data_IF_988338059983
#
_entry.id   IF_988338059983
#
_cell.length_a   1.000
_cell.length_b   1.000
_cell.length_c   1.000
_cell.angle_alpha   90.00
_cell.angle_beta   90.00
_cell.angle_gamma   90.00
#
_symmetry.space_group_name_H-M   'P 1'
#
loop_
_entity.id
_entity.type
_entity.pdbx_description
1 polymer ?
#
# COMPACT_ATOMS: atom_id res chain seq x y z
N UNK A 1 -6.44 -0.61 -25.01
CA UNK A 1 -5.91 -2.27 -24.94
C UNK A 1 -6.43 -2.91 -23.52
N UNK A 2 -7.35 -3.94 -23.66
CA UNK A 2 -8.09 -4.40 -22.53
C UNK A 2 -6.70 -5.12 -21.65
N UNK A 3 -6.80 -4.31 -20.57
CA UNK A 3 -5.28 -5.00 -19.86
C UNK A 3 -6.03 -6.47 -18.82
N UNK A 4 -5.20 -6.98 -19.47
CA UNK A 4 -4.87 -8.23 -18.95
C UNK A 4 -4.92 -8.67 -17.63
N UNK A 5 -6.19 -9.27 -16.85
CA UNK A 5 -5.92 -8.99 -14.97
C UNK A 5 -5.70 -10.74 -14.38
N UNK A 6 -4.60 -10.86 -13.54
CA UNK A 6 -4.33 -12.11 -12.59
C UNK A 6 -4.71 -11.64 -11.44
N UNK A 7 -5.30 -12.79 -10.63
CA UNK A 7 -5.57 -13.15 -9.31
C UNK A 7 -5.06 -13.96 -8.53
N UNK A 8 -4.00 -13.37 -7.46
CA UNK A 8 -3.53 -13.91 -6.39
C UNK A 8 -4.60 -14.31 -5.07
N UNK A 9 -4.02 -15.62 -5.23
CA UNK A 9 -5.28 -16.23 -4.01
C UNK A 9 -4.32 -17.17 -2.69
N UNK A 10 -4.52 -15.96 -1.65
CA UNK A 10 -3.40 -16.10 -0.78
C UNK A 10 -4.26 -16.53 0.76
N UNK A 11 -3.55 -18.26 1.21
CA UNK A 11 -4.35 -18.61 2.45
C UNK A 11 -3.85 -17.19 3.52
N UNK A 12 -4.49 -16.64 4.70
CA UNK A 12 -4.43 -16.00 5.23
C UNK A 12 -5.12 -16.16 6.63
N UNK A 13 -4.04 -16.32 7.67
CA UNK A 13 -5.25 -16.16 8.89
C UNK A 13 -6.46 -16.67 9.42
N UNK A 14 -7.05 -17.82 8.09
CA UNK A 14 -7.87 -19.03 8.01
C UNK A 14 -8.88 -18.26 7.78
N UNK A 15 -8.62 -17.49 6.60
CA UNK A 15 -9.17 -17.03 5.40
C UNK A 15 -8.87 -17.06 4.17
N UNK A 16 -8.96 -16.92 3.15
CA UNK A 16 -8.69 -16.65 1.84
C UNK A 16 -8.77 -14.95 1.31
N UNK A 17 -7.59 -14.70 1.42
CA UNK A 17 -7.65 -13.14 0.31
C UNK A 17 -7.27 -13.17 -0.87
N UNK A 18 -8.07 -12.52 -1.85
CA UNK A 18 -8.27 -12.70 -3.54
C UNK A 18 -7.85 -11.45 -3.78
N UNK A 19 -6.25 -11.17 -4.36
CA UNK A 19 -5.81 -9.97 -4.95
C UNK A 19 -5.58 -10.01 -6.60
N UNK A 20 -6.71 -9.07 -6.97
CA UNK A 20 -6.43 -8.92 -8.19
C UNK A 20 -5.29 -8.02 -8.71
N UNK A 21 -4.74 -8.24 -9.81
CA UNK A 21 -3.63 -7.32 -10.11
C UNK A 21 -3.65 -7.34 -11.60
N UNK A 22 -2.58 -6.17 -12.49
CA UNK A 22 -2.49 -6.56 -14.01
C UNK A 22 -2.18 -7.49 -14.23
N UNK A 23 -1.51 -8.23 -14.95
CA UNK A 23 -1.22 -9.29 -15.58
C UNK A 23 0.08 -9.04 -16.90
N UNK A 24 1.18 -8.82 -16.02
CA UNK A 24 2.80 -8.43 -16.86
C UNK A 24 3.04 -9.43 -18.00
N UNK A 25 2.86 -10.87 -17.01
CA UNK A 25 3.52 -11.53 -17.97
C UNK A 25 2.92 -11.51 -19.49
N UNK A 26 3.33 -11.33 -20.08
CA UNK A 26 3.44 -11.04 -21.71
C UNK A 26 2.37 -11.71 -22.64
N UNK A 27 1.66 -11.08 -23.45
CA UNK A 27 1.54 -11.89 -24.70
C UNK A 27 2.05 -9.91 -26.03
N UNK A 28 3.00 -9.91 -25.86
CA UNK A 28 3.82 -8.77 -26.40
C UNK A 28 5.09 -9.57 -27.15
N UNK A 29 5.41 -11.16 -27.20
CA UNK A 29 5.54 -12.05 -27.62
C UNK A 29 4.96 -11.90 -29.03
N UNK A 30 4.55 -10.74 -29.91
CA UNK A 30 3.54 -10.70 -31.17
C UNK A 30 4.94 -10.26 -31.98
N UNK A 31 5.00 -11.44 -32.95
CA UNK A 31 5.97 -11.79 -34.02
C UNK A 31 6.85 -10.26 -34.36
N UNK A 32 8.02 -9.95 -33.47
CA UNK A 32 8.82 -9.16 -34.21
C UNK A 32 9.81 -10.40 -34.06
N UNK A 33 10.66 -10.62 -35.54
CA UNK A 33 11.31 -11.62 -36.04
C UNK A 33 12.79 -10.73 -35.89
N UNK A 34 12.83 -10.65 -34.41
CA UNK A 34 14.27 -10.33 -33.56
C UNK A 34 14.62 -11.08 -33.23
N UNK A 35 15.45 -12.39 -33.68
CA UNK A 35 16.39 -12.98 -32.63
C UNK A 35 16.93 -12.25 -31.38
N UNK A 36 16.77 -12.61 -30.42
CA UNK A 36 17.86 -12.35 -29.65
C UNK A 36 18.70 -13.08 -29.87
N UNK A 37 20.16 -12.26 -30.33
CA UNK A 37 21.59 -13.18 -30.23
C UNK A 37 21.57 -13.45 -28.93
N UNK A 38 21.17 -14.69 -28.52
CA UNK A 38 21.84 -15.29 -26.98
C UNK A 38 23.02 -15.42 -26.71
N UNK A 39 23.64 -14.10 -26.21
CA UNK A 39 24.88 -14.45 -25.35
C UNK A 39 24.82 -15.86 -24.42
N UNK A 40 25.59 -16.46 -24.68
CA UNK A 40 25.63 -17.40 -23.80
C UNK A 40 26.45 -17.83 -22.56
N UNK A 41 26.23 -16.58 -21.44
CA UNK A 41 26.90 -16.59 -20.52
C UNK A 41 25.56 -15.96 -19.49
N UNK A 42 24.92 -16.88 -18.79
CA UNK A 42 23.83 -16.75 -17.93
C UNK A 42 23.87 -15.97 -16.57
N UNK A 43 23.48 -14.89 -16.83
CA UNK A 43 23.62 -13.95 -15.64
C UNK A 43 21.98 -13.71 -15.89
N UNK A 44 20.89 -14.20 -14.84
CA UNK A 44 19.24 -13.98 -15.22
C UNK A 44 19.37 -12.28 -13.96
N UNK A 45 19.36 -11.56 -15.72
CA UNK A 45 18.92 -10.19 -15.13
C UNK A 45 17.37 -9.81 -14.97
N UNK A 46 16.88 -10.65 -13.75
CA UNK A 46 15.92 -10.70 -13.31
C UNK A 46 15.22 -9.25 -12.68
N UNK A 47 16.23 -8.30 -12.84
CA UNK A 47 15.78 -6.83 -12.56
C UNK A 47 15.52 -6.14 -13.72
N UNK A 48 15.16 -6.53 -14.99
CA UNK A 48 15.34 -5.64 -16.03
C UNK A 48 13.86 -4.84 -16.10
N UNK A 49 13.14 -3.79 -16.00
CA UNK A 49 11.78 -3.42 -16.24
C UNK A 49 11.85 -2.88 -17.59
N UNK A 50 11.05 -3.45 -18.75
CA UNK A 50 10.61 -3.08 -20.01
C UNK A 50 10.52 -1.78 -19.89
N UNK A 51 11.15 -1.09 -20.61
CA UNK A 51 11.28 0.59 -20.99
C UNK A 51 9.37 1.02 -21.53
N UNK A 52 8.93 -0.16 -21.84
CA UNK A 52 7.79 0.07 -22.58
C UNK A 52 6.89 0.10 -21.97
N UNK A 53 7.15 -0.71 -20.36
CA UNK A 53 6.10 -0.84 -19.47
C UNK A 53 5.42 0.10 -18.76
N UNK A 54 5.53 1.59 -19.17
CA UNK A 54 5.69 2.35 -18.57
C UNK A 54 4.86 3.58 -19.87
N UNK A 55 4.61 3.29 -21.04
CA UNK A 55 3.86 3.69 -22.52
C UNK A 55 2.56 3.85 -21.81
N UNK A 56 1.88 3.54 -20.66
CA UNK A 56 0.08 3.14 -21.00
C UNK A 56 -0.28 4.81 -20.36
N UNK A 57 0.77 5.58 -20.14
CA UNK A 57 0.25 7.27 -19.84
C UNK A 57 0.13 6.90 -18.20
N UNK A 58 0.80 5.99 -17.63
CA UNK A 58 0.64 6.17 -16.09
C UNK A 58 1.71 6.58 -15.76
N UNK A 59 2.04 7.56 -14.40
CA UNK A 59 3.56 7.57 -14.38
C UNK A 59 4.27 6.09 -13.53
N UNK A 60 5.15 5.99 -13.61
CA UNK A 60 6.39 4.43 -13.16
C UNK A 60 5.89 4.30 -11.49
N UNK A 61 5.24 5.44 -10.40
CA UNK A 61 5.04 5.03 -9.04
C UNK A 61 3.43 4.03 -9.39
N UNK A 62 2.40 4.44 -10.12
CA UNK A 62 1.13 4.11 -10.30
C UNK A 62 1.11 3.19 -10.73
N UNK A 63 2.18 2.55 -12.20
CA UNK A 63 2.34 1.17 -12.98
C UNK A 63 3.11 0.11 -12.04
N UNK A 64 3.69 0.72 -11.65
CA UNK A 64 4.29 -0.45 -10.15
C UNK A 64 3.10 -0.97 -8.97
N UNK A 65 2.19 0.11 -8.53
CA UNK A 65 1.08 -0.09 -7.82
C UNK A 65 0.22 -1.47 -8.34
N UNK A 66 0.43 -1.72 -9.37
CA UNK A 66 -0.85 -2.48 -10.58
C UNK A 66 -0.39 -3.58 -10.58
N UNK A 67 0.61 -4.17 -10.57
CA UNK A 67 1.25 -5.27 -10.77
C UNK A 67 1.71 -6.65 -10.55
N UNK A 68 2.18 -6.51 -8.94
CA UNK A 68 2.45 -7.37 -8.53
C UNK A 68 1.95 -7.54 -6.85
N UNK A 69 2.04 -8.00 -6.21
CA UNK A 69 2.48 -8.28 -4.59
C UNK A 69 4.39 -7.97 -4.55
N UNK A 70 4.50 -7.01 -4.04
CA UNK A 70 5.81 -7.12 -3.45
C UNK A 70 5.98 -7.98 -2.06
N UNK A 71 7.47 -8.24 -2.34
CA UNK A 71 8.17 -8.93 -1.06
C UNK A 71 7.84 -8.32 0.30
N UNK A 72 7.95 -7.32 0.35
CA UNK A 72 8.08 -6.77 1.69
C UNK A 72 6.59 -6.72 2.53
N UNK A 73 5.53 -6.76 1.30
CA UNK A 73 4.17 -6.88 2.04
C UNK A 73 3.68 -7.72 1.75
N UNK A 74 4.74 -9.28 1.50
CA UNK A 74 4.61 -10.69 1.97
C UNK A 74 4.90 -10.66 3.75
N UNK A 75 6.02 -9.89 3.54
CA UNK A 75 6.56 -10.32 4.81
C UNK A 75 5.65 -9.43 5.97
N UNK A 76 5.06 -7.83 5.73
CA UNK A 76 4.31 -7.70 6.45
C UNK A 76 3.21 -8.05 6.89
N UNK A 77 2.46 -8.64 5.80
CA UNK A 77 1.15 -9.71 6.26
C UNK A 77 1.55 -10.99 6.83
N UNK A 78 2.82 -11.36 6.55
CA UNK A 78 3.29 -12.67 7.69
C UNK A 78 3.27 -12.47 8.91
N UNK A 79 3.59 -11.04 9.13
CA UNK A 79 3.81 -10.51 11.00
C UNK A 79 2.45 -10.47 11.17
N UNK A 80 1.18 -9.96 10.48
CA UNK A 80 0.13 -9.94 11.06
C UNK A 80 -0.41 -11.54 10.98
N UNK A 81 -0.02 -12.84 10.02
CA UNK A 81 -0.56 -14.13 10.03
C UNK A 81 0.06 -14.56 11.93
N UNK A 82 1.11 -14.34 12.14
CA UNK A 82 2.06 -15.39 12.83
C UNK A 82 2.09 -14.86 14.22
N UNK A 83 1.88 -13.89 14.43
CA UNK A 83 1.60 -13.23 15.74
C UNK A 83 2.97 -12.78 16.26
N UNK A 84 4.29 -13.23 15.52
CA UNK A 84 5.79 -13.65 16.05
C UNK A 84 6.22 -11.83 16.07
N UNK A 85 6.34 -10.91 16.12
CA UNK A 85 7.37 -10.05 16.98
C UNK A 85 7.31 -9.89 18.11
N UNK A 86 8.59 -10.30 18.68
CA UNK A 86 8.79 -9.83 20.08
C UNK A 86 7.91 -9.95 20.92
N UNK A 87 7.98 -8.66 22.09
CA UNK A 87 6.86 -8.82 22.94
C UNK A 87 5.46 -8.05 22.45
N UNK A 88 5.67 -7.61 20.92
CA UNK A 88 3.74 -6.96 20.81
C UNK A 88 3.87 -7.44 19.37
N UNK A 89 3.11 -8.75 19.05
CA UNK A 89 2.42 -8.70 18.31
C UNK A 89 1.92 -7.63 17.08
N UNK A 90 2.02 -7.61 15.88
CA UNK A 90 1.54 -6.86 15.77
C UNK A 90 0.13 -6.98 14.91
N UNK A 91 -0.56 -8.02 15.34
CA UNK A 91 -1.70 -8.20 15.14
C UNK A 91 -2.58 -7.53 15.76
N UNK A 92 -2.09 -7.67 17.56
CA UNK A 92 -2.69 -7.17 18.18
C UNK A 92 -2.16 -5.45 18.85
N UNK A 93 -1.57 -5.30 17.54
CA UNK A 93 -1.35 -3.38 17.36
C UNK A 93 -2.30 -3.00 16.63
N UNK A 94 -2.42 -3.96 15.38
CA UNK A 94 -3.58 -3.11 14.52
C UNK A 94 -4.71 -3.54 15.01
N UNK A 95 -5.50 -4.76 15.22
CA UNK A 95 -6.87 -5.09 16.00
C UNK A 95 -7.52 -3.88 16.44
N UNK A 96 -8.61 -3.48 16.06
CA UNK A 96 -9.60 -2.19 16.47
C UNK A 96 -9.18 -1.31 17.04
N UNK A 97 -8.10 -0.93 15.84
CA UNK A 97 -7.16 0.51 15.56
C UNK A 97 -7.65 0.94 13.88
N UNK A 98 -7.80 2.58 13.99
CA UNK A 98 -7.39 2.91 12.64
C UNK A 98 -6.73 3.14 11.92
N UNK A 99 -5.96 1.98 11.19
CA UNK A 99 -4.98 1.87 10.72
C UNK A 99 -4.67 2.70 9.19
N UNK A 100 -3.73 3.72 8.54
CA UNK A 100 -3.57 4.28 7.70
C UNK A 100 -1.95 3.54 6.84
N UNK A 101 -3.00 2.85 5.51
CA UNK A 101 -1.84 2.08 4.71
C UNK A 101 -1.31 3.35 3.70
N UNK A 102 0.18 3.69 3.50
CA UNK A 102 0.59 4.03 2.25
C UNK A 102 1.47 3.96 1.71
N UNK A 103 0.62 3.87 0.15
CA UNK A 103 1.59 3.20 -0.75
C UNK A 103 0.92 2.30 -0.83
N UNK A 104 -0.15 1.85 -0.56
CA UNK A 104 -1.14 0.08 -0.60
C UNK A 104 -1.00 -0.78 -1.45
N UNK A 105 -0.79 0.09 -3.29
CA UNK A 105 -0.76 -0.77 -4.11
C UNK A 105 -1.44 -1.59 -4.33
N UNK A 106 -1.65 -3.21 -4.73
CA UNK A 106 -2.66 -3.71 -4.85
C UNK A 106 -3.42 -3.97 -3.25
N UNK A 107 -3.10 -3.64 -1.98
CA UNK A 107 -4.01 -3.53 -0.94
C UNK A 107 -3.51 -4.68 -0.11
N UNK A 108 -2.83 -5.39 -0.62
CA UNK A 108 -2.40 -6.89 0.17
C UNK A 108 -2.64 -6.50 1.62
N UNK A 109 -1.48 -6.04 2.73
CA UNK A 109 -1.47 -5.21 3.74
C UNK A 109 -2.68 -4.68 4.53
N UNK A 110 -3.04 -3.56 3.83
CA UNK A 110 -4.35 -3.30 4.71
C UNK A 110 -5.39 -4.43 4.50
N UNK A 111 -5.88 -4.97 3.65
CA UNK A 111 -6.67 -5.60 3.72
C UNK A 111 -6.62 -7.25 4.66
N UNK A 112 -5.63 -7.43 4.55
CA UNK A 112 -4.65 -8.76 5.47
C UNK A 112 -5.05 -8.21 7.11
N UNK A 113 -4.63 -6.93 7.39
CA UNK A 113 -4.77 -6.00 8.18
C UNK A 113 -6.27 -5.68 8.91
N UNK A 114 -7.26 -5.55 8.01
CA UNK A 114 -8.76 -5.82 8.31
C UNK A 114 -8.99 -6.87 8.51
N UNK A 115 -8.68 -7.91 7.80
CA UNK A 115 -8.97 -9.31 8.36
C UNK A 115 -8.83 -10.23 9.62
N UNK A 116 -8.03 -9.21 10.52
CA UNK A 116 -7.41 -9.56 11.34
C UNK A 116 -8.09 -8.72 12.51
N UNK A 117 -9.26 -7.47 12.02
CA UNK A 117 -9.73 -6.63 13.11
C UNK A 117 -9.09 -5.24 12.68
N UNK A 118 -8.81 -4.68 12.29
CA UNK A 118 -8.17 -3.47 11.57
C UNK A 118 -9.44 -2.25 10.86
N UNK A 119 -9.09 -1.50 11.66
CA UNK A 119 -9.85 -0.47 10.76
C UNK A 119 -9.27 0.31 9.79
N UNK A 120 -8.84 -0.33 8.63
CA UNK A 120 -7.70 0.30 7.40
C UNK A 120 -8.25 1.17 5.66
N UNK A 121 -7.57 2.39 6.08
CA UNK A 121 -7.74 3.44 4.76
C UNK A 121 -6.40 2.76 4.24
N UNK A 122 -6.63 2.29 3.21
CA UNK A 122 -5.58 1.65 1.94
C UNK A 122 -5.44 3.05 0.88
N UNK A 123 -4.46 3.83 1.24
CA UNK A 123 -4.08 5.18 0.23
C UNK A 123 -2.80 5.16 -0.43
N UNK A 124 -3.10 4.93 -1.76
CA UNK A 124 -2.01 6.00 -3.14
C UNK A 124 -2.74 6.81 -4.14
N UNK A 125 -1.72 6.75 -4.87
CA UNK A 125 -2.11 7.64 -5.86
C UNK A 125 -3.70 7.01 -6.69
N UNK A 126 -4.32 8.29 -6.98
CA UNK A 126 -5.74 7.85 -7.43
C UNK A 126 -5.74 7.05 -8.33
N UNK A 127 -4.87 6.80 -9.50
CA UNK A 127 -4.97 6.14 -10.80
C UNK A 127 -4.80 4.42 -9.84
N UNK A 128 -3.52 4.41 -8.66
CA UNK A 128 -4.15 3.13 -8.20
C UNK A 128 -4.98 2.70 -7.16
N UNK A 129 -5.66 3.75 -6.95
CA UNK A 129 -6.94 3.53 -6.05
C UNK A 129 -8.04 3.19 -6.78
N UNK A 130 -8.09 4.01 -8.16
CA UNK A 130 -9.30 3.50 -9.14
C UNK A 130 -8.81 1.70 -9.63
N UNK A 131 -8.23 1.75 -10.33
CA UNK A 131 -7.30 1.09 -10.85
C UNK A 131 -7.63 -0.34 -10.68
N UNK A 132 -7.13 -0.59 -9.07
CA UNK A 132 -7.16 -2.05 -8.18
C UNK A 132 -7.48 -2.14 -6.59
N UNK A 133 -7.30 -1.05 -5.90
CA UNK A 133 -7.61 -0.79 -4.45
C UNK A 133 -8.93 -1.38 -4.23
N UNK A 134 -9.61 -0.45 -4.68
CA UNK A 134 -11.32 -0.60 -4.43
C UNK A 134 -11.63 -2.04 -5.12
N UNK A 135 -11.35 -2.60 -6.33
CA UNK A 135 -11.97 -4.18 -6.46
C UNK A 135 -11.16 -4.95 -5.79
N UNK A 136 -9.76 -4.91 -4.88
CA UNK A 136 -9.39 -5.84 -4.21
C UNK A 136 -10.27 -5.61 -3.04
N UNK A 137 -10.61 -4.68 -2.16
CA UNK A 137 -11.53 -4.63 -1.63
C UNK A 137 -12.99 -4.97 -1.56
N UNK A 138 -13.65 -5.19 -2.82
CA UNK A 138 -14.77 -5.61 -3.01
C UNK A 138 -14.24 -7.10 -3.15
N UNK A 139 -13.35 -7.98 -3.81
CA UNK A 139 -13.26 -9.12 -3.80
C UNK A 139 -13.24 -9.98 -1.86
N UNK A 140 -12.75 -9.27 -1.40
CA UNK A 140 -12.82 -9.53 -0.26
C UNK A 140 -13.96 -9.40 1.14
N UNK A 141 -14.67 -8.45 0.77
CA UNK A 141 -15.85 -8.00 1.55
C UNK A 141 -16.48 -9.20 1.85
N UNK A 142 -17.13 -9.23 3.02
CA UNK A 142 -18.09 -10.09 3.84
C UNK A 142 -19.45 -9.94 3.14
N UNK A 143 -20.15 -10.88 2.10
CA UNK A 143 -21.22 -10.87 2.01
C UNK A 143 -22.30 -11.54 2.88
N UNK A 144 -21.87 -12.02 3.74
CA UNK A 144 -22.31 -12.66 4.84
C UNK A 144 -23.40 -11.76 6.07
N UNK A 145 -22.95 -10.75 5.98
CA UNK A 145 -23.11 -10.02 7.22
C UNK A 145 -24.65 -9.01 6.85
N UNK A 146 -24.84 -9.43 5.96
CA UNK A 146 -26.24 -8.66 5.66
C UNK A 146 -27.86 -8.87 6.78
N UNK A 147 -27.01 -10.24 7.34
CA UNK A 147 -28.14 -10.60 8.13
C UNK A 147 -27.67 -11.29 9.65
N UNK A 148 -26.64 -10.64 9.91
CA UNK A 148 -25.84 -11.39 11.43
C UNK A 148 -25.70 -10.19 12.37
N UNK A 149 -26.03 -10.51 13.47
CA UNK A 149 -25.77 -9.62 15.09
C UNK A 149 -24.76 -9.34 14.76
N UNK A 150 -24.14 -7.41 14.70
CA UNK A 150 -23.16 -6.86 15.27
C UNK A 150 -22.78 -7.48 16.58
N UNK A 151 -21.28 -7.83 16.42
CA UNK A 151 -20.85 -8.12 17.50
C UNK A 151 -20.22 -6.89 18.08
N UNK A 152 -21.11 -6.50 19.63
CA UNK A 152 -20.44 -5.25 19.69
C UNK A 152 -19.31 -4.96 19.94
N UNK A 153 -18.66 -3.81 19.41
CA UNK A 153 -17.36 -3.64 19.72
C UNK A 153 -16.94 -3.38 21.27
N UNK A 154 -15.84 -3.87 21.30
CA UNK A 154 -15.05 -3.97 22.70
C UNK A 154 -14.99 -2.44 22.79
N UNK A 155 -15.16 -1.95 24.17
CA UNK A 155 -14.80 -0.65 24.48
C UNK A 155 -13.62 0.20 24.42
N UNK A 156 -13.01 -0.74 23.96
CA UNK A 156 -11.26 -0.21 23.15
C UNK A 156 -11.36 0.10 22.09
N UNK A 157 -12.16 -0.56 21.10
CA UNK A 157 -12.14 -0.23 19.57
C UNK A 157 -12.24 1.35 19.32
N UNK A 158 -11.11 1.41 18.12
CA UNK A 158 -12.15 2.70 17.31
C UNK A 158 -13.14 3.18 16.72
N UNK A 159 -13.98 3.72 15.89
CA UNK A 159 -14.97 3.39 15.12
C UNK A 159 -13.64 3.18 14.15
N UNK A 160 -15.21 2.86 12.92
CA UNK A 160 -14.33 2.32 11.60
C UNK A 160 -14.54 3.88 11.06
N UNK A 161 -13.63 3.80 9.90
CA UNK A 161 -13.56 4.77 8.56
C UNK A 161 -15.20 4.48 7.82
N UNK A 162 -15.40 5.71 7.62
CA UNK A 162 -16.74 6.25 6.65
C UNK A 162 -16.47 5.71 5.72
N UNK A 163 -17.86 4.95 4.97
CA UNK A 163 -17.27 4.36 4.17
C UNK A 163 -16.40 2.96 3.65
N UNK A 164 -16.61 2.34 4.89
CA UNK A 164 -15.48 1.42 4.73
C UNK A 164 -16.61 -0.11 4.39
N UNK A 165 -15.89 -1.35 3.87
CA UNK A 165 -16.43 -2.12 3.68
C UNK A 165 -15.58 -3.23 4.78
N UNK A 166 -16.56 -3.84 5.41
CA UNK A 166 -16.44 -5.10 6.36
C UNK A 166 -15.37 -5.99 5.68
N UNK A 167 -14.12 -6.37 6.13
CA UNK A 167 -13.26 -7.86 5.07
C UNK A 167 -13.91 -9.20 6.18
N UNK A 168 -13.83 -10.24 5.14
CA UNK A 168 -13.79 -11.47 5.32
C UNK A 168 -12.96 -11.45 6.64
N UNK A 169 -13.27 -12.87 7.70
CA UNK A 169 -12.21 -12.84 8.79
C UNK A 169 -13.16 -12.92 10.44
N UNK A 170 -14.45 -12.50 10.05
CA UNK A 170 -15.27 -12.54 11.51
C UNK A 170 -14.66 -11.76 12.50
N UNK A 171 -13.50 -10.75 12.46
CA UNK A 171 -12.81 -10.03 13.50
C UNK A 171 -13.75 -8.66 13.18
N UNK A 172 -14.36 -8.16 12.85
CA UNK A 172 -15.09 -7.12 12.62
C UNK A 172 -14.35 -5.77 12.28
N UNK A 173 -13.14 -6.66 11.53
CA UNK A 173 -12.22 -5.20 10.85
C UNK A 173 -12.61 -4.66 9.84
N UNK A 174 -12.56 -3.61 9.11
CA UNK A 174 -13.32 -2.81 7.78
C UNK A 174 -11.70 -1.80 6.84
N UNK A 175 -12.21 -2.21 5.80
CA UNK A 175 -11.17 -1.80 4.80
C UNK A 175 -11.63 -0.32 3.98
N UNK A 176 -11.14 0.92 3.44
CA UNK A 176 -11.66 1.67 2.77
C UNK A 176 -10.25 2.27 1.72
N UNK A 177 -10.61 2.55 0.67
CA UNK A 177 -9.61 3.33 -0.32
C UNK A 177 -9.94 4.95 -0.05
N UNK A 178 -8.99 5.47 -0.50
CA UNK A 178 -8.97 7.05 -0.38
C UNK A 178 -7.20 7.08 -1.33
N UNK A 179 -7.40 8.26 -1.82
CA UNK A 179 -6.42 9.45 -2.78
C UNK A 179 -5.50 9.65 -1.61
N UNK A 180 -4.40 9.56 -1.47
CA UNK A 180 -3.11 10.10 -0.76
C UNK A 180 -2.13 10.47 -1.51
N UNK A 181 -1.85 11.75 -2.41
CA UNK A 181 -0.11 11.78 -2.90
C UNK A 181 0.69 12.42 -1.97
N UNK A 182 2.04 11.63 -1.58
CA UNK A 182 3.02 12.53 -1.05
C UNK A 182 3.54 13.17 -1.33
N UNK A 183 3.59 13.86 -2.60
CA UNK A 183 4.04 14.13 -3.47
C UNK A 183 2.84 16.16 -3.05
N UNK A 184 2.21 15.85 -2.28
CA UNK A 184 0.96 17.03 -1.98
C UNK A 184 0.61 16.77 -1.02
N UNK A 185 0.42 18.27 -0.28
CA UNK A 185 -0.52 18.24 1.09
C UNK A 185 -1.39 17.49 1.38
N UNK A 186 -1.89 16.54 2.78
CA UNK A 186 -2.97 16.06 2.96
C UNK A 186 -4.40 16.51 2.48
N UNK A 187 -4.10 17.84 2.91
CA UNK A 187 -5.42 18.80 2.35
C UNK A 187 -5.87 18.76 0.97
N UNK A 188 -4.97 18.71 0.15
CA UNK A 188 -4.90 18.40 -1.53
C UNK A 188 -5.24 17.23 -1.38
N UNK A 189 -4.77 16.07 -1.07
CA UNK A 189 -5.43 14.67 -1.47
C UNK A 189 -6.73 14.82 -1.38
N UNK A 190 -7.11 15.08 -0.15
CA UNK A 190 -8.25 15.11 0.68
C UNK A 190 -9.69 15.59 -0.31
N UNK A 191 -8.83 16.66 -1.03
CA UNK A 191 -9.68 17.65 -1.76
C UNK A 191 -10.00 16.60 -3.26
N UNK A 192 -8.42 15.68 -3.63
CA UNK A 192 -8.68 15.52 -4.90
C UNK A 192 -9.47 13.39 -4.68
N UNK A 193 -9.38 12.97 -3.58
CA UNK A 193 -10.72 12.29 -3.12
C UNK A 193 -11.95 12.75 -3.05
N UNK A 194 -12.90 13.93 -2.74
CA UNK A 194 -14.05 14.47 -3.01
C UNK A 194 -14.41 14.73 -4.45
N UNK A 195 -13.45 15.18 -5.41
CA UNK A 195 -13.34 15.10 -6.52
C UNK A 195 -13.71 13.90 -7.15
N UNK A 196 -12.95 12.62 -6.90
CA UNK A 196 -13.09 11.27 -7.34
C UNK A 196 -14.23 10.88 -6.91
N UNK A 197 -14.95 10.72 -5.69
CA UNK A 197 -16.27 10.84 -5.46
C UNK A 197 -17.48 11.50 -5.85
N UNK A 198 -17.27 12.70 -6.22
CA UNK A 198 -18.00 13.46 -7.66
C UNK A 198 -18.44 12.80 -8.24
N UNK A 199 -17.51 12.81 -9.31
CA UNK A 199 -16.91 12.36 -10.70
C UNK A 199 -17.61 10.48 -11.18
N UNK A 200 -17.47 9.71 -9.65
CA UNK A 200 -18.37 8.51 -9.63
C UNK A 200 -19.76 8.42 -9.91
N UNK A 201 -19.90 9.17 -8.92
CA UNK A 201 -21.31 9.65 -8.49
C UNK A 201 -22.33 10.20 -9.92
N UNK A 202 -21.60 10.55 -10.69
CA UNK A 202 -22.34 11.26 -12.32
C UNK A 202 -21.72 10.15 -13.10
N UNK A 203 -20.69 9.65 -13.07
CA UNK A 203 -20.92 7.93 -13.93
C UNK A 203 -21.97 7.25 -14.02
N UNK A 204 -22.45 6.62 -12.19
CA UNK A 204 -22.93 5.91 -12.25
C UNK A 204 -24.43 5.94 -12.46
N UNK A 205 -24.87 7.73 -12.44
CA UNK A 205 -26.67 8.18 -12.79
C UNK A 205 -26.54 7.90 -13.96
N UNK A 206 -25.51 8.42 -14.95
CA UNK A 206 -25.47 8.08 -16.39
C UNK A 206 -25.56 6.34 -16.94
N UNK A 207 -25.02 5.79 -16.79
CA UNK A 207 -24.77 4.00 -16.73
C UNK A 207 -25.96 3.39 -16.56
N UNK A 208 -27.07 3.58 -17.08
CA UNK A 208 -28.47 2.59 -16.80
C UNK A 208 -28.27 1.32 -17.84
N UNK A 209 -27.09 1.62 -18.14
CA UNK A 209 -27.32 0.34 -19.89
C UNK A 209 -25.99 -0.74 -19.17
N UNK A 210 -26.95 -1.79 -18.49
CA UNK A 210 -26.21 -3.72 -17.83
C UNK A 210 -24.36 -3.48 -17.85
N UNK A 211 -23.32 -2.37 -17.76
CA UNK A 211 -21.92 -2.86 -17.68
C UNK A 211 -21.57 -3.33 -16.42
N UNK A 212 -21.37 -4.26 -15.70
CA UNK A 212 -20.42 -4.25 -14.86
C UNK A 212 -20.38 -3.03 -13.30
N UNK A 213 -21.50 -2.77 -13.05
CA UNK A 213 -21.45 -1.29 -12.17
C UNK A 213 -20.57 -1.73 -10.85
N UNK A 214 -19.98 -0.65 -10.22
CA UNK A 214 -18.89 -1.20 -9.21
C UNK A 214 -20.28 -0.78 -8.27
N UNK A 215 -20.63 -1.15 -7.00
CA UNK A 215 -21.08 -1.19 -6.16
C UNK A 215 -21.17 0.21 -5.59
N UNK A 216 -22.51 1.15 -5.99
CA UNK A 216 -22.87 2.49 -5.61
C UNK A 216 -22.88 2.80 -4.14
N UNK A 217 -22.72 2.47 -2.86
CA UNK A 217 -22.87 3.02 -1.66
C UNK A 217 -22.96 4.57 -2.05
N UNK A 218 -24.62 4.73 -1.62
CA UNK A 218 -25.65 5.87 -1.34
C UNK A 218 -26.47 5.79 -2.07
N UNK A 219 -27.86 5.48 -1.61
CA UNK A 219 -29.32 5.80 -2.14
C UNK A 219 -29.17 6.93 -1.62
N UNK A 220 -29.69 7.60 -2.68
CA UNK A 220 -30.90 8.80 -2.64
C UNK A 220 -30.42 9.76 -1.24
N UNK A 221 -30.42 11.03 -1.83
CA UNK A 221 -31.28 12.43 -1.38
C UNK A 221 -30.25 13.67 -1.65
N UNK A 222 -30.69 13.95 -2.12
CA UNK A 222 -30.42 15.83 -2.59
C UNK A 222 -29.97 17.03 -1.58
N UNK A 223 -29.00 16.22 -0.66
CA UNK A 223 -28.54 17.28 0.15
C UNK A 223 -27.14 17.23 0.19
N UNK A 224 -26.06 18.53 0.85
CA UNK A 224 -24.84 18.93 0.25
C UNK A 224 -23.91 18.14 1.10
N UNK A 225 -24.43 16.74 1.51
CA UNK A 225 -23.50 16.08 2.96
C UNK A 225 -22.11 15.77 1.88
N UNK A 226 -22.18 15.92 0.83
CA UNK A 226 -20.74 15.76 -0.21
C UNK A 226 -19.79 15.84 0.66
N UNK A 227 -19.15 16.50 1.85
CA UNK A 227 -17.89 17.46 2.66
C UNK A 227 -17.60 16.22 3.41
N UNK A 228 -18.77 15.23 4.03
CA UNK A 228 -19.41 14.62 4.92
C UNK A 228 -18.27 12.77 4.67
N UNK A 229 -18.49 12.93 3.78
CA UNK A 229 -18.01 11.19 3.56
C UNK A 229 -16.74 10.92 3.12
N UNK A 230 -15.65 11.77 3.13
CA UNK A 230 -13.96 12.32 2.83
C UNK A 230 -13.57 11.85 4.16
N UNK A 231 -12.61 10.70 4.78
CA UNK A 231 -11.84 11.12 6.08
C UNK A 231 -10.39 11.35 6.09
N UNK A 232 -10.77 12.09 7.20
CA UNK A 232 -8.84 12.74 7.60
C UNK A 232 -7.74 11.41 7.95
N UNK A 233 -6.83 11.56 6.57
CA UNK A 233 -5.63 10.61 7.37
C UNK A 233 -4.90 10.77 8.50
N UNK A 234 -5.55 12.10 9.04
CA UNK A 234 -4.70 12.67 10.34
C UNK A 234 -5.63 11.93 11.34
N UNK A 235 -6.45 11.18 11.01
CA UNK A 235 -7.08 10.42 12.38
C UNK A 235 -6.99 8.96 13.01
N UNK A 236 -6.04 8.44 11.85
CA UNK A 236 -5.22 7.15 11.92
C UNK A 236 -4.26 6.73 13.47
N UNK A 237 -4.64 5.93 14.05
CA UNK A 237 -3.19 5.50 15.14
C UNK A 237 -2.45 4.74 14.97
N UNK A 238 -2.28 4.11 14.12
CA UNK A 238 -1.00 3.52 13.37
C UNK A 238 -0.81 3.75 11.29
N UNK A 239 0.70 3.86 11.46
CA UNK A 239 0.40 4.35 9.98
C UNK A 239 1.33 2.75 9.55
N UNK A 240 0.91 1.70 8.37
CA UNK A 240 1.69 1.18 7.90
C UNK A 240 2.31 1.58 6.37
N UNK A 241 3.39 1.07 5.78
CA UNK A 241 3.88 1.40 4.55
C UNK A 241 4.63 0.15 4.22
N UNK A 242 4.54 -0.45 2.99
CA UNK A 242 5.10 -1.80 2.14
C UNK A 242 5.82 -1.54 0.86
N UNK A 243 6.95 -1.89 0.98
CA UNK A 243 7.88 -1.70 -0.46
C UNK A 243 7.49 -0.16 -1.21
N UNK A 244 6.88 0.36 -0.63
CA UNK A 244 6.68 1.87 -1.25
C UNK A 244 7.96 3.08 -1.31
N UNK A 245 9.09 2.81 -0.86
CA UNK A 245 10.26 3.77 -0.96
C UNK A 245 11.22 3.10 -1.19
N UNK A 246 10.96 2.77 -3.24
CA UNK A 246 11.51 1.86 -3.76
C UNK A 246 12.71 3.42 -4.82
N UNK A 247 12.35 4.41 -5.26
CA UNK A 247 13.15 5.52 -5.61
C UNK A 247 13.71 6.96 -4.38
N UNK A 248 14.64 6.79 -4.83
CA UNK A 248 15.13 8.62 -3.93
C UNK A 248 14.29 9.45 -3.75
N UNK A 249 13.82 10.13 -4.49
CA UNK A 249 13.03 11.29 -4.80
C UNK A 249 11.65 10.63 -4.55
N UNK A 250 11.33 9.81 -3.76
CA UNK A 250 10.25 9.19 -2.98
C UNK A 250 10.18 9.44 -1.13
N UNK A 251 11.62 8.87 -0.99
CA UNK A 251 11.87 9.27 0.42
C UNK A 251 11.39 10.27 0.87
N UNK A 252 12.07 11.94 0.96
CA UNK A 252 11.27 13.20 1.20
C UNK A 252 9.82 13.15 1.54
N UNK A 253 9.23 13.07 0.50
CA UNK A 253 7.89 13.16 0.79
C UNK A 253 7.02 12.06 1.45
N UNK A 254 8.02 10.89 1.45
CA UNK A 254 6.99 10.31 2.16
C UNK A 254 7.39 10.53 4.04
N UNK A 255 8.57 11.05 3.88
CA UNK A 255 9.04 11.80 4.88
C UNK A 255 8.58 11.97 6.04
N UNK A 256 8.16 13.70 4.99
CA UNK A 256 7.49 14.37 5.12
C UNK A 256 5.68 14.13 6.00
N UNK A 257 5.35 13.62 5.02
CA UNK A 257 3.86 13.07 5.03
C UNK A 257 3.55 12.46 6.10
N UNK A 258 4.75 10.99 6.87
CA UNK A 258 4.64 10.33 7.98
C UNK A 258 4.73 11.37 8.82
N UNK A 259 5.91 12.22 8.62
CA UNK A 259 5.89 13.25 10.30
C UNK A 259 5.10 14.27 10.22
N UNK A 260 3.91 14.22 9.27
CA UNK A 260 3.04 15.61 9.75
C UNK A 260 1.53 14.44 10.21
N UNK A 261 1.43 13.65 9.47
CA UNK A 261 0.91 12.67 10.19
C UNK A 261 0.60 12.67 11.73
N UNK A 262 2.30 12.59 12.10
CA UNK A 262 2.68 12.38 13.85
C UNK A 262 2.54 13.43 14.44
N UNK A 263 3.06 14.79 14.27
CA UNK A 263 2.48 15.92 14.13
C UNK A 263 1.15 16.57 14.88
N UNK A 264 0.29 15.79 13.75
CA UNK A 264 -1.02 16.08 13.72
C UNK A 264 -1.79 15.27 15.05
N UNK A 265 -1.62 13.52 15.29
CA UNK A 265 -1.64 12.67 16.05
C UNK A 265 -1.40 13.40 17.51
N UNK A 266 -0.11 14.06 17.53
CA UNK A 266 0.15 14.69 18.87
C UNK A 266 -0.92 15.71 19.20
N UNK A 267 -0.99 16.82 18.35
CA UNK A 267 -1.49 18.24 18.45
C UNK A 267 -3.27 17.74 18.33
N UNK A 268 -4.04 16.76 17.84
CA UNK A 268 -5.30 16.88 17.97
C UNK A 268 -5.46 15.89 18.48
N UNK A 269 -5.15 15.19 18.95
CA UNK A 269 -5.60 13.86 20.10
C UNK A 269 -4.40 13.55 20.99
N UNK A 270 -2.93 13.93 21.64
CA UNK A 270 -2.06 13.65 22.56
C UNK A 270 -1.77 12.18 22.43
N UNK A 271 -1.18 11.61 21.00
CA UNK A 271 -1.30 10.28 20.61
C UNK A 271 0.25 10.50 20.09
N UNK A 272 1.25 9.09 20.51
CA UNK A 272 2.30 8.97 20.20
C UNK A 272 2.12 8.08 18.64
N UNK A 273 2.09 8.84 17.32
CA UNK A 273 1.76 7.57 16.31
C UNK A 273 2.45 6.70 15.61
N UNK A 274 2.85 5.54 16.08
CA UNK A 274 4.34 4.62 14.87
C UNK A 274 3.42 4.49 13.69
N UNK A 275 4.74 4.33 13.12
CA UNK A 275 5.04 3.93 11.44
C UNK A 275 5.70 2.26 11.83
N UNK A 276 5.08 1.32 10.97
CA UNK A 276 5.68 0.27 10.74
C UNK A 276 5.75 0.55 8.98
N UNK A 277 7.12 -0.10 8.41
CA UNK A 277 7.92 0.19 7.44
C UNK A 277 8.46 -0.86 7.12
N UNK A 278 8.17 -1.65 5.96
CA UNK A 278 8.68 -2.99 5.44
C UNK A 278 9.50 -2.83 4.20
N UNK A 279 10.82 -2.99 4.12
CA UNK A 279 11.57 -2.60 3.15
C UNK A 279 12.55 -3.42 2.47
N UNK A 280 12.71 -3.71 1.29
CA UNK A 280 13.38 -4.54 0.63
C UNK A 280 15.03 -3.77 0.76
N UNK A 281 16.16 -4.15 1.02
CA UNK A 281 17.34 -3.19 0.61
C UNK A 281 17.20 -3.82 -0.43
N UNK A 282 17.78 -2.95 -1.96
CA UNK A 282 18.52 -3.52 -3.09
C UNK A 282 19.57 -3.05 -3.46
N UNK A 283 20.36 -2.03 -2.30
CA UNK A 283 21.66 -1.36 -2.65
C UNK A 283 22.93 -2.52 -2.02
N UNK A 284 22.84 -3.84 -1.43
CA UNK A 284 23.75 -4.27 -1.01
C UNK A 284 24.57 -5.22 -1.63
N UNK A 285 24.07 -4.97 -3.48
CA UNK A 285 25.00 -6.03 -4.20
C UNK A 285 26.53 -5.15 -5.02
N UNK A 286 25.98 -3.49 -4.87
CA UNK A 286 26.99 -2.34 -5.66
C UNK A 286 28.35 -2.23 -5.32
N UNK A 287 28.44 -2.70 -3.53
CA UNK A 287 29.90 -2.40 -3.72
C UNK A 287 30.92 -3.27 -3.69
N UNK A 288 31.06 -4.10 -4.16
CA UNK A 288 31.76 -4.94 -4.44
C UNK A 288 32.77 -5.18 -6.28
N UNK A 289 31.29 -4.70 -7.03
CA UNK A 289 32.01 -4.89 -8.88
C UNK A 289 32.90 -3.70 -9.56
N UNK A 290 32.26 -2.52 -8.64
CA UNK A 290 32.65 -1.49 -10.19
C UNK A 290 33.65 -0.04 -9.83
N UNK A 291 34.96 -0.58 -8.94
CA UNK A 291 35.69 0.25 -8.86
C UNK A 291 36.58 0.99 -10.55
N UNK A 292 35.89 0.05 -10.91
CA UNK A 292 37.10 0.14 -12.42
C UNK A 292 36.05 0.53 -13.81
N UNK A 293 34.79 0.87 -13.58
CA UNK A 293 34.26 1.39 -14.85
C UNK A 293 33.96 2.84 -14.68
N UNK A 294 34.79 4.01 -15.11
CA UNK A 294 34.83 4.95 -15.40
C UNK A 294 33.49 5.89 -16.26
N UNK A 295 32.33 5.79 -15.65
CA UNK A 295 31.85 7.26 -16.18
C UNK A 295 30.42 6.74 -17.11
N UNK A 296 29.55 5.66 -16.48
CA UNK A 296 28.29 5.25 -16.67
C UNK A 296 27.20 5.72 -15.70
N UNK A 297 26.65 6.32 -15.40
CA UNK A 297 25.61 6.54 -14.21
C UNK A 297 24.51 5.18 -14.46
N UNK A 298 24.88 4.39 -13.56
CA UNK A 298 24.20 3.10 -13.65
C UNK A 298 22.99 3.50 -12.77
N UNK A 299 22.19 2.75 -13.86
CA UNK A 299 20.25 2.77 -13.52
C UNK A 299 20.36 2.45 -11.91
N UNK A 300 21.02 2.03 -11.26
CA UNK A 300 20.82 1.18 -9.81
C UNK A 300 21.37 2.43 -8.83
N UNK A 301 21.60 3.57 -9.73
CA UNK A 301 21.44 4.73 -8.53
C UNK A 301 20.21 5.45 -8.44
N UNK A 302 19.61 5.06 -8.75
CA UNK A 302 17.83 5.18 -8.37
C UNK A 302 17.58 4.50 -7.23
N UNK A 303 17.50 3.23 -7.33
CA UNK A 303 17.21 2.66 -5.66
C UNK A 303 17.96 3.20 -4.30
N UNK A 304 17.19 3.08 -3.28
CA UNK A 304 17.41 3.33 -1.83
C UNK A 304 17.86 2.63 -1.19
N UNK A 305 18.49 2.92 -0.16
CA UNK A 305 19.20 1.80 0.56
C UNK A 305 18.52 2.57 2.27
N UNK A 306 18.66 0.76 3.16
CA UNK A 306 17.65 1.52 3.68
C UNK A 306 18.78 2.70 4.82
N UNK A 307 19.68 2.66 4.91
CA UNK A 307 20.79 3.51 5.09
C UNK A 307 19.84 5.16 5.17
N UNK A 308 19.66 5.62 3.87
CA UNK A 308 19.09 6.68 3.31
C UNK A 308 17.67 6.83 4.16
N UNK A 309 17.07 5.69 4.06
CA UNK A 309 15.66 5.87 5.05
C UNK A 309 15.53 6.46 6.11
N UNK A 310 16.33 5.82 6.84
CA UNK A 310 16.80 5.96 8.10
C UNK A 310 17.38 7.31 8.61
N UNK A 311 18.48 7.56 8.03
CA UNK A 311 18.96 8.80 7.66
C UNK A 311 17.82 10.29 7.37
N UNK A 312 16.94 9.75 6.55
CA UNK A 312 16.09 11.01 6.35
C UNK A 312 14.59 11.16 7.54
N UNK A 313 14.37 10.16 8.31
CA UNK A 313 13.71 10.14 9.57
C UNK A 313 14.51 10.43 10.50
N UNK A 314 16.07 10.26 10.94
CA UNK A 314 16.82 10.84 11.79
C UNK A 314 16.65 12.53 11.69
N UNK A 315 16.79 12.94 10.40
CA UNK A 315 16.90 14.08 10.15
C UNK A 315 15.77 14.83 10.46
N UNK A 316 14.67 14.14 10.34
CA UNK A 316 13.09 14.52 11.41
C UNK A 316 13.03 14.52 12.72
N UNK A 317 14.08 13.79 13.20
CA UNK A 317 14.48 13.80 14.91
C UNK A 317 13.15 12.92 15.70
N UNK A 318 12.93 11.70 14.11
CA UNK A 318 12.22 10.66 14.63
C UNK A 318 13.21 9.20 15.06
N UNK A 319 12.84 8.52 16.37
CA UNK A 319 13.38 7.21 16.41
C UNK A 319 13.01 6.39 15.75
N UNK A 320 13.89 5.06 15.47
CA UNK A 320 13.60 3.98 14.84
C UNK A 320 14.11 2.82 15.70
N UNK A 321 13.14 1.41 14.78
CA UNK A 321 14.19 0.17 15.28
C UNK A 321 13.79 -1.09 14.62
N UNK A 322 14.65 -2.03 14.50
CA UNK A 322 14.64 -3.02 13.65
C UNK A 322 13.24 -3.77 14.29
N UNK A 323 12.28 -4.43 13.73
CA UNK A 323 11.07 -5.53 14.39
C UNK A 323 11.21 -6.96 14.12
N UNK A 324 11.84 -6.70 12.74
CA UNK A 324 12.00 -7.94 12.09
C UNK A 324 13.06 -8.02 10.47
N UNK A 325 13.85 -9.11 10.28
CA UNK A 325 14.33 -9.02 9.18
C UNK A 325 14.51 -10.41 8.72
N UNK A 326 14.38 -10.91 7.30
CA UNK A 326 14.45 -12.10 6.98
C UNK A 326 14.80 -11.97 5.53
N UNK A 327 15.72 -12.73 5.33
CA UNK A 327 16.17 -13.05 3.63
C UNK A 327 15.22 -13.07 2.82
N UNK A 328 15.45 -12.29 1.48
CA UNK A 328 14.66 -12.52 0.51
C UNK A 328 14.59 -13.97 -0.36
N UNK A 329 13.60 -13.98 -0.46
CA UNK A 329 12.82 -15.11 -1.20
C UNK A 329 13.25 -15.02 -2.94
N UNK A 330 13.18 -14.03 -3.08
CA UNK A 330 12.95 -13.52 -4.76
C UNK A 330 14.78 -12.88 -4.92
N UNK A 331 15.40 -13.01 -3.76
CA UNK A 331 16.91 -12.35 -4.84
C UNK A 331 17.68 -12.76 -3.30
N UNK A 332 18.43 -13.87 -3.95
CA UNK A 332 19.57 -14.30 -2.81
C UNK A 332 20.87 -13.44 -2.45
N UNK A 333 21.17 -12.95 -1.15
CA UNK A 333 21.75 -12.12 -0.81
C UNK A 333 20.94 -10.70 -0.09
N UNK A 334 20.22 -10.22 -0.68
CA UNK A 334 19.18 -9.40 -0.06
C UNK A 334 18.59 -9.15 1.26
N UNK A 335 17.89 -9.13 1.74
CA UNK A 335 17.25 -9.08 3.06
C UNK A 335 15.45 -7.74 2.96
N UNK A 336 14.46 -8.76 3.68
CA UNK A 336 13.33 -7.30 3.59
C UNK A 336 13.67 -6.90 5.29
N UNK A 337 13.49 -5.69 5.68
CA UNK A 337 13.70 -5.44 6.87
C UNK A 337 12.26 -4.76 7.42
N UNK A 338 11.41 -4.99 8.68
CA UNK A 338 10.44 -4.18 9.28
C UNK A 338 10.84 -3.18 10.52
N UNK A 339 10.57 -1.68 10.27
CA UNK A 339 11.10 -1.13 11.03
C UNK A 339 9.86 -0.45 11.76
N UNK A 340 10.18 0.03 13.21
CA UNK A 340 9.19 1.02 13.66
C UNK A 340 9.62 2.25 13.56
N UNK A 341 8.94 3.06 12.93
CA UNK A 341 9.75 4.58 13.29
C UNK A 341 8.41 5.26 14.14
N UNK A 342 9.60 5.94 15.13
CA UNK A 342 8.24 6.51 16.40
C UNK A 342 8.66 8.05 15.92
N UNK A 343 7.44 8.90 16.54
CA UNK A 343 7.24 10.49 16.27
C UNK A 343 9.21 11.26 17.14
N UNK A 344 9.33 12.09 16.81
CA UNK A 344 10.29 12.72 17.24
C UNK A 344 9.92 13.45 19.06
N UNK A 345 10.63 12.64 20.08
CA UNK A 345 10.43 13.28 21.94
C UNK A 345 9.92 14.62 21.74
N UNK A 346 8.94 14.79 23.20
CA UNK A 346 8.53 16.08 23.53
C UNK A 346 9.39 16.67 24.33
N UNK A 347 10.22 18.08 23.15
CA UNK A 347 10.93 18.90 23.97
C UNK A 347 10.64 19.02 25.41
#
# INVERSE_FOLDING_TARGET
MECKLATDVIPFAGVTLRIVRRDISGDDAGDTDASPTSNADGEDDDDWVDPNFFDDGYTVAATTGFCRVWEGAEVLTRLLEDDIIGDASLRRRVAGKRVLELGAGVGLCGIAAASVGAHVMCTDLEAVVEGVIYRNIGENTDTSSETGTLTTPSSSSSPPWRMSEHIAGGNGGTCVAQVLDWTQSIDASIEAQRRLGRRRRVLSREDTTGATSWPCIGKDDDDDDDAQCVNDPRDCELVMAAECLWLRELVDPFCETVTDLMRAARERRGIELPCVLSFRDRSSKDTDKDADDEGGESPLGAFVPVSDVVAAFEAKGCGWRTLHTSPSTEDAGYHVHVFEITPPPVA
#
